data_IF_201846436742
#
_entry.id   IF_201846436742
#
_cell.length_a   1.000
_cell.length_b   1.000
_cell.length_c   1.000
_cell.angle_alpha   90.00
_cell.angle_beta   90.00
_cell.angle_gamma   90.00
#
_symmetry.space_group_name_H-M   'P 1'
#
loop_
_entity.id
_entity.type
_entity.pdbx_description
1 polymer ?
#
# COMPACT_ATOMS: atom_id res chain seq x y z
N UNK A 1 -6.17 -5.89 2.99
CA UNK A 1 -6.00 -5.61 4.52
C UNK A 1 -6.28 -3.64 4.43
N UNK A 2 -5.23 -3.33 3.99
CA UNK A 2 -5.04 -2.02 3.97
C UNK A 2 -6.26 -1.30 3.40
N UNK A 3 -6.45 -1.32 1.95
CA UNK A 3 -7.58 -1.03 1.32
C UNK A 3 -8.94 -0.88 1.77
N UNK A 4 -9.44 -2.20 2.67
CA UNK A 4 -9.91 -2.00 3.89
C UNK A 4 -10.44 -1.27 4.51
N UNK A 5 -9.42 -1.18 5.74
CA UNK A 5 -9.18 -0.48 6.93
C UNK A 5 -9.37 1.31 6.39
N UNK A 6 -8.90 1.55 5.31
CA UNK A 6 -9.11 2.97 4.69
C UNK A 6 -10.05 2.98 3.45
N UNK A 7 -10.60 2.97 3.15
CA UNK A 7 -11.74 2.84 2.27
C UNK A 7 -11.05 3.12 0.99
N UNK A 8 -9.59 3.09 0.80
CA UNK A 8 -9.42 3.42 -0.39
C UNK A 8 -8.41 2.37 -1.08
N UNK A 9 -8.45 2.52 -2.56
CA UNK A 9 -7.44 1.44 -3.47
C UNK A 9 -6.49 1.76 -3.76
N UNK A 10 -5.62 0.27 -3.59
CA UNK A 10 -4.13 0.79 -3.76
C UNK A 10 -3.26 1.86 -4.87
N UNK A 11 -4.42 1.47 -6.18
CA UNK A 11 -3.62 2.56 -7.55
C UNK A 11 -4.38 3.76 -7.13
N UNK A 12 -4.85 4.41 -6.46
CA UNK A 12 -5.06 5.88 -6.50
C UNK A 12 -4.28 6.32 -6.21
N UNK A 13 -4.06 7.97 -7.07
CA UNK A 13 -3.43 8.81 -6.67
C UNK A 13 -3.80 8.99 -5.46
N UNK A 14 -2.71 9.51 -4.29
CA UNK A 14 -3.20 10.45 -3.01
C UNK A 14 -2.80 11.77 -3.47
N UNK A 15 -3.55 12.99 -2.89
CA UNK A 15 -2.96 14.22 -3.31
C UNK A 15 -2.04 14.26 -2.43
N UNK A 16 -2.48 14.36 -1.34
CA UNK A 16 -1.46 14.46 0.02
C UNK A 16 0.25 13.97 0.29
N UNK A 17 0.66 13.14 -0.44
CA UNK A 17 1.98 12.75 -0.57
C UNK A 17 2.21 12.25 -2.35
N UNK A 18 2.90 13.91 -2.68
CA UNK A 18 3.05 13.25 -3.69
C UNK A 18 3.54 12.32 -4.70
N UNK A 19 2.73 11.84 -5.47
CA UNK A 19 3.10 10.30 -6.27
C UNK A 19 3.00 8.55 -5.73
N UNK A 20 3.02 9.09 -3.79
CA UNK A 20 3.03 7.53 -3.03
C UNK A 20 1.58 6.95 -3.16
N UNK A 21 1.90 5.66 -3.49
CA UNK A 21 0.99 4.32 -3.38
C UNK A 21 0.14 4.26 -2.10
N UNK A 22 -0.87 3.52 -2.02
CA UNK A 22 -1.07 3.24 -0.34
C UNK A 22 -0.45 3.15 0.76
N UNK A 23 0.35 1.93 0.43
CA UNK A 23 0.98 1.50 0.94
C UNK A 23 2.35 2.16 1.81
N UNK A 24 2.73 3.24 0.55
CA UNK A 24 3.88 4.46 0.99
C UNK A 24 3.25 5.15 1.79
N UNK A 25 2.18 5.54 1.57
CA UNK A 25 1.30 7.03 2.20
C UNK A 25 0.79 6.19 3.66
N UNK A 26 0.54 4.93 4.26
CA UNK A 26 -0.08 4.66 5.52
C UNK A 26 0.89 4.36 6.03
N UNK A 27 2.45 3.89 5.30
CA UNK A 27 3.74 3.83 6.11
C UNK A 27 3.97 4.78 6.50
N UNK A 28 3.82 6.20 6.13
CA UNK A 28 4.27 7.81 6.42
C UNK A 28 3.87 7.85 8.02
N UNK A 29 2.44 7.84 7.26
CA UNK A 29 1.77 8.07 8.87
C UNK A 29 1.71 7.39 9.81
N UNK A 30 1.90 6.20 9.85
CA UNK A 30 2.44 4.69 10.54
C UNK A 30 3.95 5.57 11.40
N UNK A 31 4.56 5.76 11.08
CA UNK A 31 5.58 6.24 11.37
C UNK A 31 5.51 7.61 12.00
N UNK A 32 4.94 7.98 11.53
CA UNK A 32 4.34 9.99 12.01
C UNK A 32 3.78 9.41 13.43
N UNK A 33 3.50 8.16 13.62
CA UNK A 33 2.34 7.77 15.17
C UNK A 33 0.93 8.69 14.54
N UNK A 34 0.70 8.68 13.11
CA UNK A 34 -0.60 9.23 12.73
C UNK A 34 -1.36 8.24 12.05
N UNK A 35 -1.75 7.05 12.39
CA UNK A 35 -2.23 6.00 11.74
C UNK A 35 -3.78 6.03 11.72
N UNK A 36 -4.14 6.83 12.62
CA UNK A 36 -5.51 6.54 13.00
C UNK A 36 -6.59 8.00 11.46
N UNK A 37 -5.58 8.51 11.65
CA UNK A 37 -5.76 9.59 10.68
C UNK A 37 -6.37 8.83 9.36
N UNK A 38 -5.91 7.78 8.95
CA UNK A 38 -6.42 7.45 7.67
C UNK A 38 -7.20 6.15 7.70
N UNK A 39 -7.53 5.43 8.80
CA UNK A 39 -8.96 4.90 9.01
C UNK A 39 -10.13 5.39 8.55
N UNK A 40 -11.14 4.20 7.48
CA UNK A 40 -11.98 4.66 6.91
C UNK A 40 -13.26 5.34 8.17
N UNK A 41 -13.65 6.54 7.98
CA UNK A 41 -14.39 7.07 9.48
C UNK A 41 -16.22 6.44 9.28
N UNK A 42 -16.05 5.21 8.68
CA UNK A 42 -16.59 4.28 8.91
C UNK A 42 -16.90 3.24 9.62
N UNK A 43 -15.90 3.54 10.08
CA UNK A 43 -15.27 2.49 11.67
C UNK A 43 -15.67 3.03 12.57
N UNK A 44 -16.46 2.64 13.76
CA UNK A 44 -16.97 3.13 14.81
C UNK A 44 -15.89 3.17 15.94
N UNK A 45 -15.71 4.24 16.91
CA UNK A 45 -14.29 4.49 17.89
C UNK A 45 -14.12 3.08 18.66
N UNK A 46 -15.24 2.23 18.74
CA UNK A 46 -15.20 0.89 19.43
C UNK A 46 -14.38 -0.46 19.13
N UNK A 47 -14.14 0.05 17.43
CA UNK A 47 -13.27 -0.80 16.84
C UNK A 47 -12.03 -0.40 16.09
N UNK A 48 -11.89 1.00 16.44
CA UNK A 48 -10.91 1.45 15.78
C UNK A 48 -9.50 0.70 16.08
N UNK A 49 -9.13 0.84 17.69
CA UNK A 49 -8.35 -0.30 17.83
C UNK A 49 -7.82 -1.50 16.99
N UNK A 50 -8.71 -2.40 17.04
CA UNK A 50 -8.84 -3.47 16.08
C UNK A 50 -8.75 -2.93 14.70
N UNK A 51 -8.67 -1.81 14.13
CA UNK A 51 -8.81 -1.76 12.71
C UNK A 51 -7.30 -0.81 12.54
N UNK A 52 -6.79 0.16 13.74
CA UNK A 52 -5.19 -0.04 13.64
C UNK A 52 -4.39 -1.34 14.08
N UNK A 53 -4.78 -2.33 14.44
CA UNK A 53 -4.29 -3.86 15.01
C UNK A 53 -4.05 -4.25 13.52
N UNK A 54 -5.06 -4.23 12.74
CA UNK A 54 -5.47 -4.69 11.63
C UNK A 54 -4.44 -4.18 10.34
N UNK A 55 -4.18 -2.77 10.82
CA UNK A 55 -3.60 -2.05 9.76
C UNK A 55 -1.86 -2.25 10.02
N UNK A 56 -1.42 -2.26 11.07
CA UNK A 56 -0.16 -3.13 11.53
C UNK A 56 0.19 -4.29 11.15
N UNK A 57 -0.54 -5.28 11.10
CA UNK A 57 -0.52 -6.79 10.70
C UNK A 57 -0.35 -6.24 9.05
N UNK A 58 -1.23 -5.67 8.51
CA UNK A 58 -1.30 -5.16 6.84
C UNK A 58 0.50 -4.89 6.33
N UNK A 59 1.09 -3.87 7.71
CA UNK A 59 2.54 -2.97 6.67
C UNK A 59 3.14 -4.41 7.09
N UNK A 60 2.80 -5.35 8.46
CA UNK A 60 4.13 -6.60 8.30
C UNK A 60 3.64 -7.67 7.12
N UNK A 61 2.40 -7.73 6.77
CA UNK A 61 2.80 -8.10 5.47
C UNK A 61 3.46 -8.13 3.74
N UNK A 62 3.51 -6.22 4.02
CA UNK A 62 3.98 -5.65 2.59
C UNK A 62 5.49 -5.43 3.09
N UNK A 63 6.60 -5.79 3.98
CA UNK A 63 7.89 -5.30 4.35
C UNK A 63 8.36 -5.78 2.99
N UNK A 64 9.42 -5.39 3.23
CA UNK A 64 10.66 -5.51 1.71
C UNK A 64 11.17 -6.37 2.29
N UNK A 65 11.57 -6.74 2.91
CA UNK A 65 12.43 -8.39 3.00
C UNK A 65 11.42 -9.28 3.09
N UNK A 66 11.50 -10.56 2.09
CA UNK A 66 10.48 -11.52 2.32
C UNK A 66 10.28 -12.39 3.66
N UNK A 67 11.58 -12.23 4.42
CA UNK A 67 11.78 -13.18 5.57
C UNK A 67 11.25 -12.49 6.91
N UNK A 68 10.82 -10.87 6.44
CA UNK A 68 9.99 -10.20 6.92
C UNK A 68 9.00 -10.63 7.41
N UNK A 69 8.02 -10.97 6.20
CA UNK A 69 6.72 -11.29 6.00
C UNK A 69 5.93 -12.34 6.94
N UNK A 70 4.95 -12.28 7.99
CA UNK A 70 4.59 -13.23 8.38
C UNK A 70 4.34 -14.14 7.61
N UNK A 71 3.63 -15.21 7.97
CA UNK A 71 2.80 -16.17 7.32
C UNK A 71 1.87 -16.62 7.19
N UNK A 72 1.00 -17.07 6.08
CA UNK A 72 -0.49 -16.93 6.76
C UNK A 72 -1.17 -17.52 7.91
N UNK A 73 -0.49 -18.53 8.61
CA UNK A 73 -0.87 -18.89 9.55
C UNK A 73 -0.34 -18.19 10.88
N UNK A 74 0.86 -17.58 10.71
CA UNK A 74 0.73 -15.98 11.37
C UNK A 74 -0.04 -15.40 11.81
N UNK A 75 -0.24 -14.65 10.49
CA UNK A 75 -0.97 -13.58 10.08
C UNK A 75 -2.59 -14.17 11.01
N UNK A 76 -3.27 -15.16 10.71
CA UNK A 76 -4.39 -15.44 11.34
C UNK A 76 -4.17 -15.66 13.02
N UNK A 77 -3.22 -16.50 13.87
CA UNK A 77 -3.01 -16.17 15.19
C UNK A 77 -2.83 -14.60 15.69
N UNK A 78 -2.33 -13.62 14.52
CA UNK A 78 -2.22 -12.44 15.33
C UNK A 78 -3.47 -11.51 14.80
N UNK A 79 -4.10 -12.12 14.35
CA UNK A 79 -6.19 -11.90 14.42
C UNK A 79 -6.81 -11.98 15.43
N UNK A 80 -6.33 -13.50 15.99
CA UNK A 80 -7.36 -13.93 16.45
C UNK A 80 -6.61 -14.16 17.90
N UNK A 81 -5.93 -13.12 18.53
CA UNK A 81 -5.66 -13.18 19.55
C UNK A 81 -4.57 -11.37 19.63
N UNK A 82 -4.74 -11.02 21.03
CA UNK A 82 -4.68 -10.02 21.47
C UNK A 82 -3.15 -9.54 22.09
N UNK A 83 -2.28 -10.85 21.34
CA UNK A 83 -0.75 -10.53 21.61
C UNK A 83 -0.22 -9.16 21.18
N UNK A 84 0.88 -8.93 21.77
CA UNK A 84 2.07 -7.54 21.42
C UNK A 84 2.07 -8.07 19.58
N UNK A 85 1.89 -7.26 18.74
CA UNK A 85 2.51 -7.16 17.64
C UNK A 85 3.68 -6.72 17.41
N UNK A 86 5.23 -6.89 16.28
CA UNK A 86 5.71 -6.66 16.02
C UNK A 86 5.85 -5.22 15.26
N UNK A 87 6.66 -4.10 15.61
CA UNK A 87 7.02 -2.92 14.61
C UNK A 87 7.13 -3.24 13.29
N UNK A 88 6.46 -2.55 12.30
CA UNK A 88 6.29 -2.94 10.92
C UNK A 88 7.75 -2.05 10.27
N UNK A 89 8.57 -3.10 9.55
CA UNK A 89 9.59 -2.51 8.99
C UNK A 89 9.32 -1.47 7.38
N UNK A 90 10.47 -1.45 6.71
CA UNK A 90 9.79 -0.16 5.67
C UNK A 90 9.08 -1.29 5.17
N UNK A 91 7.80 -1.03 4.04
CA UNK A 91 7.75 -1.63 2.65
C UNK A 91 8.45 -1.61 1.61
N UNK A 92 8.03 -3.12 0.53
CA UNK A 92 9.07 -3.09 -0.51
C UNK A 92 8.70 -2.53 -1.31
N UNK A 93 7.52 -1.48 -1.42
CA UNK A 93 6.88 -1.13 -2.58
C UNK A 93 6.26 0.59 -2.02
N UNK A 94 7.36 1.64 -1.52
CA UNK A 94 7.12 2.85 -1.61
C UNK A 94 7.47 3.33 -2.72
N UNK A 95 6.66 3.32 -3.92
CA UNK A 95 6.48 4.33 -4.72
C UNK A 95 6.99 5.61 -4.57
N UNK A 96 8.10 5.98 -4.28
CA UNK A 96 8.73 7.72 -4.40
C UNK A 96 8.92 8.04 -5.52
N UNK A 97 8.08 8.75 -6.60
CA UNK A 97 8.68 8.91 -8.02
C UNK A 97 9.38 9.88 -7.68
N UNK A 98 10.83 9.85 -7.22
CA UNK A 98 12.07 10.22 -7.27
C UNK A 98 12.24 11.32 -9.10
N UNK A 99 11.27 12.36 -9.62
CA UNK A 99 11.86 13.04 -10.63
C UNK A 99 13.49 13.81 -10.00
N UNK A 100 14.55 12.35 -10.03
CA UNK A 100 15.45 12.99 -10.64
C UNK A 100 15.83 14.18 -11.68
N UNK A 101 15.74 15.10 -11.35
CA UNK A 101 16.11 16.25 -12.34
C UNK A 101 16.86 16.14 -13.72
N UNK A 102 15.98 15.83 -14.68
CA UNK A 102 16.79 16.48 -16.07
C UNK A 102 15.64 17.00 -16.37
N UNK A 103 16.04 18.13 -17.27
CA UNK A 103 15.67 19.31 -17.73
C UNK A 103 15.75 18.81 -19.02
N UNK A 104 14.17 18.46 -20.01
CA UNK A 104 13.84 19.09 -20.79
C UNK A 104 12.15 18.81 -20.83
N UNK A 105 12.47 19.70 -22.05
CA UNK A 105 10.18 20.26 -21.86
C UNK A 105 9.37 19.21 -22.61
N UNK A 106 8.36 19.63 -23.08
CA UNK A 106 7.41 20.16 -22.15
C UNK A 106 5.87 19.06 -22.25
N UNK A 107 5.17 19.70 -21.68
CA UNK A 107 4.07 19.00 -21.94
C UNK A 107 2.64 17.99 -21.94
N UNK A 108 1.67 17.90 -21.02
CA UNK A 108 0.49 17.44 -21.38
C UNK A 108 0.37 15.89 -21.86
N UNK A 109 -0.59 15.80 -20.59
CA UNK A 109 -1.50 14.42 -20.53
C UNK A 109 -1.25 12.81 -20.50
N UNK A 110 -1.88 12.42 -19.66
CA UNK A 110 -2.71 10.91 -19.35
C UNK A 110 -1.28 10.30 -19.45
N UNK A 111 -1.23 9.35 -18.62
CA UNK A 111 -0.76 8.00 -19.02
C UNK A 111 -1.88 7.39 -18.83
N UNK A 112 -2.31 7.08 -19.67
CA UNK A 112 -3.18 5.75 -20.22
C UNK A 112 -1.77 4.61 -20.17
N UNK A 113 -2.22 3.60 -19.86
CA UNK A 113 -1.64 2.36 -20.14
C UNK A 113 -2.08 2.10 -21.56
N UNK A 114 -0.47 1.80 -22.58
CA UNK A 114 -1.46 1.57 -23.71
C UNK A 114 -0.83 0.09 -23.81
N UNK A 115 -2.12 -0.59 -23.66
CA UNK A 115 -1.92 -2.45 -24.12
C UNK A 115 -1.55 -2.49 -25.51
N UNK A 116 -0.08 -2.66 -25.47
CA UNK A 116 -0.08 -3.42 -27.22
C UNK A 116 -0.12 -4.11 -26.97
N UNK A 117 -1.37 -4.63 -28.03
CA UNK A 117 -1.53 -6.25 -28.44
C UNK A 117 -0.79 -6.28 -29.22
N UNK A 118 -0.36 -7.62 -29.00
CA UNK A 118 0.92 -8.97 -29.44
C UNK A 118 -0.09 -9.21 -30.36
N UNK A 119 -0.17 -9.31 -31.84
CA UNK A 119 -1.01 -10.11 -32.74
C UNK A 119 0.09 -11.05 -33.39
N UNK A 120 -0.15 -12.15 -32.76
CA UNK A 120 0.83 -13.44 -33.83
C UNK A 120 -0.16 -14.21 -35.18
N UNK A 121 0.33 -13.47 -36.28
CA UNK A 121 -0.29 -14.32 -37.42
C UNK A 121 -0.11 -15.23 -37.39
N UNK A 122 -1.61 -16.60 -37.23
CA UNK A 122 -1.28 -17.97 -38.12
C UNK A 122 -0.74 -17.90 -39.46
N UNK A 123 0.75 -18.43 -40.06
CA UNK A 123 0.64 -19.31 -40.96
C UNK A 123 -0.01 -20.65 -41.48
N UNK A 124 -1.07 -20.88 -42.67
CA UNK A 124 -1.58 -21.98 -42.96
C UNK A 124 -0.42 -22.67 -43.74
N UNK A 125 -0.03 -23.92 -43.72
CA UNK A 125 0.96 -24.78 -44.19
C UNK A 125 0.14 -25.55 -45.70
#
# INVERSE_FOLDING_TARGET
>A
MLEIITGKKNTGRYKEIQDSNLVGHVWELWREGRASEIVDPFFNESVVDEALRCLQIGLLSVQEHATDRPTMSTVVLMLGNDSALPSPKQPAFIVTNYHSGTKESSFSEGVHSINVVTCTMLEAR
#
